data_IF_984682838584
#
_entry.id   IF_984682838584
#
_cell.length_a   1.000
_cell.length_b   1.000
_cell.length_c   1.000
_cell.angle_alpha   90.00
_cell.angle_beta   90.00
_cell.angle_gamma   90.00
#
_symmetry.space_group_name_H-M   'P 1'
#
loop_
_entity.id
_entity.type
_entity.pdbx_description
1 polymer ?
#
# COMPACT_ATOMS: atom_id res chain seq x y z
N UNK A 1 -12.93 -12.69 -19.88
CA UNK A 1 -12.48 -11.39 -19.65
C UNK A 1 -12.97 -10.25 -19.31
N UNK A 2 -13.79 -9.92 -20.50
CA UNK A 2 -14.54 -8.26 -19.88
C UNK A 2 -15.77 -8.47 -18.89
N UNK A 3 -16.63 -9.54 -19.09
CA UNK A 3 -17.55 -9.85 -18.16
C UNK A 3 -16.98 -10.15 -16.90
N UNK A 4 -15.94 -10.43 -16.01
CA UNK A 4 -15.17 -11.00 -15.14
C UNK A 4 -14.97 -9.79 -14.41
N UNK A 5 -14.27 -8.77 -15.11
CA UNK A 5 -13.79 -7.47 -15.32
C UNK A 5 -14.86 -6.70 -15.02
N UNK A 6 -16.07 -6.25 -15.76
CA UNK A 6 -17.29 -5.68 -15.44
C UNK A 6 -17.73 -5.84 -14.20
N UNK A 7 -17.82 -7.47 -13.84
CA UNK A 7 -18.25 -8.12 -12.18
C UNK A 7 -17.39 -7.27 -11.48
N UNK A 8 -16.33 -7.71 -11.32
CA UNK A 8 -15.49 -6.84 -10.09
C UNK A 8 -15.22 -5.67 -10.03
N UNK A 9 -15.72 -4.53 -11.00
CA UNK A 9 -15.88 -3.49 -11.12
C UNK A 9 -16.94 -2.96 -10.24
N UNK A 10 -17.91 -3.36 -10.75
CA UNK A 10 -19.68 -3.57 -10.04
C UNK A 10 -19.52 -3.59 -8.66
N UNK A 11 -18.96 -5.03 -8.31
CA UNK A 11 -18.75 -5.39 -6.80
C UNK A 11 -17.89 -4.17 -6.10
N UNK A 12 -16.77 -3.74 -6.55
CA UNK A 12 -16.63 -2.54 -5.48
C UNK A 12 -17.60 -0.99 -5.04
N UNK A 13 -18.82 -1.01 -6.18
CA UNK A 13 -20.00 0.04 -5.60
C UNK A 13 -19.88 0.01 -4.31
N UNK A 14 -20.88 -1.17 -4.06
CA UNK A 14 -21.34 -1.63 -2.58
C UNK A 14 -20.31 -1.48 -1.73
N UNK A 15 -19.52 -1.95 -2.01
CA UNK A 15 -18.08 -1.91 -0.99
C UNK A 15 -17.45 -0.38 -0.40
N UNK A 16 -17.89 0.13 -1.42
CA UNK A 16 -17.26 1.79 -1.77
C UNK A 16 -18.64 2.45 -0.67
N UNK A 17 -19.63 2.29 -1.33
CA UNK A 17 -21.04 2.79 -0.17
C UNK A 17 -20.70 2.41 1.06
N UNK A 18 -20.23 0.98 1.37
CA UNK A 18 -20.45 0.45 3.00
C UNK A 18 -19.76 1.22 3.74
N UNK A 19 -18.37 1.50 3.35
CA UNK A 19 -17.38 1.97 3.48
C UNK A 19 -17.74 3.58 4.03
N UNK A 20 -18.00 4.41 3.10
CA UNK A 20 -18.51 5.83 3.14
C UNK A 20 -19.69 6.23 4.47
N UNK A 21 -20.66 5.08 3.94
CA UNK A 21 -22.11 4.74 5.53
C UNK A 21 -21.47 4.67 6.77
N UNK A 22 -20.13 3.67 6.89
CA UNK A 22 -19.10 3.82 8.32
C UNK A 22 -19.09 5.06 8.44
N UNK A 23 -18.16 5.66 7.92
CA UNK A 23 -17.28 6.57 8.27
C UNK A 23 -18.07 7.78 8.52
N UNK A 24 -19.04 7.80 7.50
CA UNK A 24 -20.03 8.91 7.73
C UNK A 24 -20.71 9.01 9.32
N UNK A 25 -21.59 7.01 9.60
CA UNK A 25 -22.27 7.19 10.67
C UNK A 25 -20.74 7.45 11.87
N UNK A 26 -19.57 7.24 11.79
CA UNK A 26 -18.49 7.26 13.06
C UNK A 26 -18.65 9.33 12.85
N UNK A 27 -18.44 9.99 11.73
CA UNK A 27 -18.26 11.12 11.95
C UNK A 27 -19.23 11.74 12.42
N UNK A 28 -20.70 11.39 12.50
CA UNK A 28 -21.51 11.72 13.25
C UNK A 28 -21.99 11.46 14.44
N UNK A 29 -21.12 10.48 15.39
CA UNK A 29 -20.62 10.12 16.09
C UNK A 29 -19.90 10.92 17.25
N UNK A 30 -18.95 11.65 16.55
CA UNK A 30 -17.79 12.39 16.79
C UNK A 30 -18.78 13.35 17.95
N UNK A 31 -17.60 13.84 19.03
CA UNK A 31 -18.13 14.72 19.79
C UNK A 31 -18.01 16.16 19.18
N UNK A 32 -19.10 17.22 19.16
CA UNK A 32 -18.73 18.70 18.71
C UNK A 32 -19.51 19.03 17.63
N UNK A 33 -19.62 20.07 16.74
CA UNK A 33 -20.19 20.68 15.88
C UNK A 33 -20.26 19.96 14.50
N UNK A 34 -21.33 20.06 14.03
CA UNK A 34 -20.47 19.18 12.67
C UNK A 34 -20.19 20.43 11.77
N UNK A 35 -20.52 21.23 11.60
CA UNK A 35 -20.50 22.69 10.47
C UNK A 35 -18.83 23.10 10.88
N UNK A 36 -18.55 22.76 12.55
CA UNK A 36 -16.65 22.67 12.03
C UNK A 36 -15.95 21.90 11.76
N UNK A 37 -16.45 20.57 11.32
CA UNK A 37 -15.77 20.07 10.43
C UNK A 37 -15.50 20.32 8.87
N UNK A 38 -16.73 21.23 8.70
CA UNK A 38 -17.15 21.59 7.18
C UNK A 38 -16.31 22.69 6.70
N UNK A 39 -15.59 23.77 7.43
CA UNK A 39 -15.90 25.27 7.35
C UNK A 39 -14.27 24.84 8.01
N UNK A 40 -13.05 26.39 7.57
CA UNK A 40 -12.64 26.73 8.00
C UNK A 40 -12.62 26.76 9.66
N UNK A 41 -11.61 26.34 10.78
CA UNK A 41 -11.58 26.60 11.99
C UNK A 41 -11.57 27.99 12.74
N UNK A 42 -10.56 28.87 11.85
CA UNK A 42 -10.69 30.96 11.64
C UNK A 42 -12.11 31.06 11.66
N UNK A 43 -12.75 30.64 10.34
CA UNK A 43 -14.23 31.20 9.89
C UNK A 43 -14.87 30.91 11.20
N UNK A 44 -15.21 29.44 11.27
CA UNK A 44 -16.19 28.73 12.19
C UNK A 44 -16.05 29.84 14.15
N UNK A 45 -14.80 30.05 14.36
CA UNK A 45 -13.90 30.48 15.46
C UNK A 45 -15.01 32.32 15.90
N UNK A 46 -14.71 32.65 14.61
CA UNK A 46 -15.42 34.32 14.17
C UNK A 46 -16.84 34.79 14.02
N UNK A 47 -17.30 33.30 13.84
CA UNK A 47 -18.71 33.19 13.60
C UNK A 47 -19.64 33.30 15.01
N UNK A 48 -20.68 34.26 15.19
CA UNK A 48 -21.94 34.65 16.01
C UNK A 48 -22.53 32.97 16.07
N UNK A 49 -23.30 32.48 17.40
CA UNK A 49 -24.34 31.56 17.62
C UNK A 49 -25.17 31.87 16.22
N UNK A 50 -25.75 33.23 16.21
CA UNK A 50 -27.12 33.52 15.35
C UNK A 50 -26.29 33.15 13.49
N UNK A 51 -25.14 33.60 13.32
CA UNK A 51 -24.54 32.97 12.24
C UNK A 51 -24.06 32.01 11.95
N UNK A 52 -23.38 30.77 12.90
CA UNK A 52 -23.55 29.44 13.11
C UNK A 52 -24.68 28.37 12.44
N UNK A 53 -26.11 28.79 12.97
CA UNK A 53 -27.85 28.55 13.01
C UNK A 53 -27.54 28.62 11.79
N UNK A 54 -27.31 29.85 11.23
CA UNK A 54 -28.27 30.12 9.81
C UNK A 54 -27.35 29.13 8.55
N UNK A 55 -26.19 28.98 9.10
CA UNK A 55 -25.07 28.10 8.27
C UNK A 55 -25.51 27.04 7.92
N UNK A 56 -25.65 26.19 9.69
CA UNK A 56 -26.11 24.87 9.59
C UNK A 56 -27.58 24.82 8.81
N UNK A 57 -28.49 25.41 9.12
CA UNK A 57 -29.64 25.52 8.10
C UNK A 57 -29.23 25.52 6.40
N UNK A 58 -28.35 26.62 6.33
CA UNK A 58 -28.26 26.59 5.05
C UNK A 58 -27.30 25.51 4.38
N UNK A 59 -26.49 24.70 5.13
CA UNK A 59 -26.07 23.17 4.73
C UNK A 59 -26.91 22.21 4.81
N UNK A 60 -28.06 22.39 5.66
CA UNK A 60 -29.03 20.94 6.00
C UNK A 60 -28.25 20.16 6.89
N UNK A 61 -27.31 21.04 7.86
CA UNK A 61 -26.76 19.93 9.00
C UNK A 61 -28.22 19.83 9.94
N UNK A 62 -29.22 20.63 9.83
CA UNK A 62 -30.12 20.00 10.61
C UNK A 62 -31.36 18.93 10.01
N UNK A 63 -30.96 18.61 8.72
CA UNK A 63 -31.57 17.58 7.86
C UNK A 63 -32.03 16.47 8.51
N UNK A 64 -32.88 15.37 8.09
CA UNK A 64 -32.21 13.67 8.42
C UNK A 64 -30.84 13.27 7.69
N UNK A 65 -30.44 12.66 8.63
CA UNK A 65 -29.07 12.03 8.44
C UNK A 65 -28.98 11.52 6.68
N UNK A 66 -29.85 10.83 6.31
CA UNK A 66 -30.43 10.08 4.84
C UNK A 66 -29.64 10.91 4.08
N UNK A 67 -30.71 12.50 4.12
CA UNK A 67 -30.30 13.54 3.47
C UNK A 67 -29.16 14.26 3.62
N UNK A 68 -28.28 13.92 4.78
CA UNK A 68 -26.78 14.95 4.85
C UNK A 68 -25.98 13.80 4.12
N UNK A 69 -26.19 12.39 4.70
CA UNK A 69 -25.31 11.79 3.92
C UNK A 69 -25.38 11.74 2.16
N UNK A 70 -26.40 12.00 1.63
CA UNK A 70 -26.27 12.09 0.34
C UNK A 70 -25.57 13.31 -0.11
N UNK A 71 -25.49 13.96 0.74
CA UNK A 71 -25.43 15.60 0.27
C UNK A 71 -23.77 15.62 0.27
N UNK A 72 -23.53 14.89 1.63
CA UNK A 72 -21.81 14.75 2.38
C UNK A 72 -21.15 13.87 0.82
N UNK A 73 -22.01 12.66 1.00
CA UNK A 73 -21.25 11.84 -0.53
C UNK A 73 -21.45 12.24 -1.67
N UNK A 74 -21.91 13.27 -2.11
CA UNK A 74 -22.47 14.33 -3.19
C UNK A 74 -21.18 15.11 -3.23
N UNK A 75 -20.83 15.75 -1.98
CA UNK A 75 -19.21 17.00 -2.15
C UNK A 75 -18.17 16.15 -1.86
N UNK A 76 -18.53 14.76 -1.39
CA UNK A 76 -16.98 14.16 -1.73
C UNK A 76 -16.56 13.49 -2.87
N UNK A 77 -17.75 12.98 -4.14
CA UNK A 77 -17.77 13.10 -5.19
C UNK A 77 -17.25 14.54 -6.23
N UNK A 78 -17.26 15.79 -5.55
CA UNK A 78 -16.81 16.88 -5.95
C UNK A 78 -15.53 17.24 -5.68
N UNK A 79 -14.78 16.17 -4.60
CA UNK A 79 -13.10 16.54 -4.16
C UNK A 79 -13.54 17.85 -2.89
N UNK A 80 -14.58 18.41 -2.56
CA UNK A 80 -14.75 18.51 -0.87
C UNK A 80 -14.78 17.51 -0.16
N UNK A 81 -13.70 17.59 0.82
CA UNK A 81 -13.41 16.47 2.08
C UNK A 81 -13.41 17.47 3.21
N UNK A 82 -13.59 18.29 3.16
CA UNK A 82 -13.95 19.24 4.25
C UNK A 82 -12.55 19.64 4.91
N UNK A 83 -12.19 20.01 6.17
CA UNK A 83 -11.28 20.53 6.61
C UNK A 83 -10.32 20.15 7.72
N UNK A 84 -9.42 20.07 8.19
CA UNK A 84 -8.41 19.89 8.80
C UNK A 84 -8.80 20.46 10.15
N UNK A 85 -9.43 20.30 11.62
CA UNK A 85 -9.73 20.77 13.05
C UNK A 85 -8.22 21.72 13.34
N UNK A 86 -7.05 20.81 13.01
CA UNK A 86 -5.82 21.21 13.76
C UNK A 86 -5.06 22.31 13.35
N UNK A 87 -4.96 22.10 11.57
CA UNK A 87 -4.56 22.82 10.93
C UNK A 87 -5.23 24.21 10.22
N UNK A 88 -6.68 23.66 9.65
CA UNK A 88 -7.24 24.36 8.84
C UNK A 88 -7.10 24.49 6.94
N UNK A 89 -6.24 23.08 7.14
CA UNK A 89 -5.77 23.08 6.16
C UNK A 89 -7.39 22.13 5.15
N UNK A 90 -7.36 22.33 3.43
CA UNK A 90 -8.39 21.53 3.02
C UNK A 90 -7.88 20.11 3.06
N UNK A 91 -8.54 19.22 3.34
CA UNK A 91 -8.05 17.50 3.02
C UNK A 91 -8.15 17.02 1.72
N UNK A 92 -8.72 17.21 0.93
CA UNK A 92 -8.05 17.09 -0.50
C UNK A 92 -6.69 17.66 -0.61
N UNK A 93 -6.73 18.54 -0.29
CA UNK A 93 -4.91 19.08 -0.71
C UNK A 93 -3.86 18.30 0.21
N UNK A 94 -3.78 17.81 0.78
CA UNK A 94 -3.77 16.90 2.08
C UNK A 94 -3.10 15.50 1.43
N UNK A 95 -4.30 15.12 1.49
CA UNK A 95 -4.03 13.41 0.43
C UNK A 95 -3.87 13.54 -0.89
N UNK A 96 -3.82 14.84 -1.81
CA UNK A 96 -3.26 14.89 -3.31
C UNK A 96 -1.66 15.02 -2.82
N UNK A 97 -0.95 15.45 -1.95
CA UNK A 97 0.58 15.75 -1.59
C UNK A 97 1.08 14.01 -1.04
N UNK A 98 0.14 13.83 0.07
CA UNK A 98 0.97 12.46 0.75
C UNK A 98 0.41 10.65 -0.14
N UNK A 99 -0.81 10.83 -0.96
CA UNK A 99 -1.24 9.95 -1.22
C UNK A 99 -0.02 9.20 -2.62
N UNK A 100 0.47 10.14 -3.41
CA UNK A 100 1.48 9.57 -4.13
C UNK A 100 2.32 9.32 -3.49
N UNK A 101 2.89 9.66 -2.53
CA UNK A 101 4.67 9.18 -1.56
C UNK A 101 4.49 7.77 -1.17
N UNK A 102 2.66 7.46 -0.41
CA UNK A 102 2.35 6.28 -0.14
C UNK A 102 2.93 5.07 -1.18
N UNK A 103 2.00 5.37 -2.54
CA UNK A 103 2.09 4.69 -3.75
C UNK A 103 3.29 4.52 -4.23
N UNK A 104 4.28 5.87 -4.38
CA UNK A 104 5.52 5.49 -4.89
C UNK A 104 6.59 4.56 -3.74
N UNK A 105 6.57 4.82 -2.82
CA UNK A 105 7.43 3.93 -1.52
C UNK A 105 6.40 2.56 -1.79
N UNK A 106 5.20 2.01 -1.57
CA UNK A 106 4.57 0.88 -1.90
C UNK A 106 5.16 0.30 -3.02
N UNK A 107 5.34 0.96 -4.38
CA UNK A 107 5.86 0.31 -5.54
C UNK A 107 6.90 -0.31 -5.66
N UNK A 108 8.16 0.95 -4.98
CA UNK A 108 9.51 0.22 -4.88
C UNK A 108 9.88 -0.71 -3.99
N UNK A 109 9.07 -0.99 -2.98
CA UNK A 109 8.99 -2.01 -2.12
C UNK A 109 8.65 -3.12 -2.47
N UNK A 110 7.79 -3.34 -3.84
CA UNK A 110 7.13 -4.17 -4.49
C UNK A 110 8.39 -4.88 -5.44
N UNK A 111 8.91 -3.85 -5.90
CA UNK A 111 9.77 -4.06 -7.28
C UNK A 111 11.01 -4.67 -6.13
N UNK A 112 11.74 -4.29 -5.07
CA UNK A 112 13.04 -4.78 -4.49
C UNK A 112 12.42 -6.09 -4.12
N UNK A 113 11.14 -6.51 -3.30
CA UNK A 113 10.66 -7.84 -3.17
C UNK A 113 10.74 -8.77 -4.30
N UNK A 114 10.30 -8.15 -5.18
CA UNK A 114 10.21 -9.02 -6.52
C UNK A 114 11.56 -9.08 -7.63
N UNK A 115 12.50 -8.48 -7.66
CA UNK A 115 13.67 -8.60 -8.42
C UNK A 115 14.51 -9.63 -6.89
N UNK A 116 14.39 -9.14 -5.50
CA UNK A 116 15.72 -10.23 -4.76
C UNK A 116 14.75 -11.27 -4.84
N UNK A 117 13.77 -11.11 -3.95
CA UNK A 117 13.29 -12.65 -3.65
C UNK A 117 12.68 -13.98 -4.62
N UNK A 118 12.64 -13.01 -6.24
CA UNK A 118 12.40 -14.18 -7.09
C UNK A 118 14.35 -14.61 -7.52
N UNK A 119 15.40 -13.92 -7.65
CA UNK A 119 16.51 -13.84 -7.67
C UNK A 119 17.09 -14.83 -6.60
N UNK A 120 16.55 -15.02 -5.17
CA UNK A 120 17.63 -15.56 -4.37
C UNK A 120 17.12 -16.73 -4.32
N UNK A 121 15.56 -17.14 -4.52
CA UNK A 121 14.56 -18.04 -4.20
C UNK A 121 14.91 -18.57 -6.06
N UNK A 122 15.41 -18.32 -6.75
CA UNK A 122 15.72 -19.05 -7.64
C UNK A 122 17.52 -20.13 -7.68
N UNK A 123 18.03 -19.13 -6.91
CA UNK A 123 19.28 -19.37 -6.65
C UNK A 123 19.57 -20.69 -5.92
N UNK A 124 18.72 -20.77 -5.12
CA UNK A 124 18.52 -21.36 -3.81
C UNK A 124 18.21 -22.80 -4.13
N UNK A 125 17.04 -22.46 -5.66
CA UNK A 125 16.02 -23.51 -5.72
C UNK A 125 17.34 -24.48 -6.57
N UNK A 126 18.38 -24.26 -7.46
CA UNK A 126 19.03 -24.61 -8.49
C UNK A 126 20.21 -25.46 -7.69
N UNK A 127 20.41 -25.04 -6.19
CA UNK A 127 21.71 -25.75 -5.53
C UNK A 127 20.85 -26.37 -4.01
N UNK A 128 20.20 -26.64 -4.30
CA UNK A 128 19.21 -27.94 -3.10
C UNK A 128 19.99 -28.52 -2.09
N UNK A 129 20.13 -28.33 -0.78
CA UNK A 129 20.66 -28.60 0.23
C UNK A 129 21.73 -28.24 0.39
N UNK A 130 22.71 -27.02 -0.75
CA UNK A 130 24.24 -26.65 -0.12
C UNK A 130 23.93 -25.70 0.77
N UNK A 131 25.24 -25.21 0.97
CA UNK A 131 25.23 -23.75 1.68
C UNK A 131 24.64 -23.06 1.24
N UNK A 132 23.90 -22.43 0.18
CA UNK A 132 23.45 -21.36 -0.19
C UNK A 132 22.45 -20.95 -0.16
N UNK A 133 21.84 -22.21 -0.44
CA UNK A 133 20.15 -22.46 0.23
C UNK A 133 19.95 -22.65 1.72
N UNK A 134 20.70 -22.83 2.32
CA UNK A 134 20.82 -22.77 3.34
C UNK A 134 20.63 -21.22 4.23
N UNK A 135 21.76 -20.34 4.05
CA UNK A 135 22.38 -19.24 3.88
C UNK A 135 20.43 -18.46 3.19
N UNK A 136 20.44 -18.88 2.59
CA UNK A 136 18.63 -18.13 1.46
C UNK A 136 18.16 -18.13 2.32
N UNK A 137 17.67 -19.69 3.10
CA UNK A 137 16.76 -20.25 4.18
C UNK A 137 16.60 -19.40 5.62
N UNK A 138 18.01 -19.89 5.89
CA UNK A 138 18.16 -18.64 7.32
C UNK A 138 17.63 -16.91 7.66
N UNK A 139 18.52 -16.41 5.91
CA UNK A 139 18.12 -15.05 5.55
C UNK A 139 16.70 -15.08 5.71
N UNK A 140 16.06 -15.63 5.31
CA UNK A 140 14.78 -15.58 5.27
C UNK A 140 13.71 -15.49 6.60
N UNK A 141 14.39 -16.55 7.16
CA UNK A 141 13.85 -16.29 8.46
C UNK A 141 14.08 -15.39 9.53
N UNK A 142 15.26 -15.01 9.32
CA UNK A 142 15.82 -13.97 9.73
C UNK A 142 14.86 -12.36 9.43
N UNK A 143 14.96 -12.41 8.01
CA UNK A 143 14.05 -11.74 7.42
C UNK A 143 12.55 -11.48 8.07
N UNK A 144 11.84 -12.15 8.44
CA UNK A 144 10.39 -12.60 8.70
C UNK A 144 10.26 -12.26 10.06
N UNK A 145 11.20 -12.81 10.79
CA UNK A 145 10.87 -13.04 12.67
C UNK A 145 11.40 -11.33 13.02
N UNK A 146 12.34 -10.62 12.38
CA UNK A 146 12.71 -9.10 13.34
C UNK A 146 11.59 -8.24 12.51
N UNK A 147 10.69 -7.27 13.36
CA UNK A 147 9.86 -6.12 12.81
C UNK A 147 10.83 -5.30 12.38
N UNK A 148 9.90 -4.97 10.54
CA UNK A 148 10.67 -3.95 9.84
C UNK A 148 10.74 -2.68 10.18
N UNK A 149 10.79 -2.14 11.35
CA UNK A 149 10.88 -0.85 12.06
C UNK A 149 12.65 -0.92 12.92
N UNK A 150 12.49 -2.06 12.96
CA UNK A 150 13.94 -2.30 13.97
C UNK A 150 14.69 -1.99 12.61
N UNK A 151 14.62 -2.41 11.93
CA UNK A 151 15.59 -2.60 10.48
C UNK A 151 15.81 -1.41 9.91
N UNK A 152 14.81 -0.19 10.23
CA UNK A 152 14.85 0.83 9.61
C UNK A 152 15.43 1.73 10.51
N UNK A 153 15.45 1.59 11.75
CA UNK A 153 16.33 1.99 12.92
C UNK A 153 18.17 1.66 12.41
N UNK A 154 17.79 0.76 12.43
CA UNK A 154 19.24 0.33 12.02
C UNK A 154 20.02 0.86 10.72
N UNK A 155 19.23 0.86 9.37
CA UNK A 155 19.67 1.18 8.50
C UNK A 155 20.13 2.94 8.21
N UNK A 156 18.89 3.87 8.89
CA UNK A 156 19.28 4.91 9.48
C UNK A 156 20.78 5.52 10.40
N UNK A 157 20.77 4.58 11.16
CA UNK A 157 22.14 4.47 12.13
C UNK A 157 23.45 4.21 11.29
N UNK A 158 23.11 3.10 10.32
CA UNK A 158 24.24 2.83 9.60
C UNK A 158 24.74 3.73 8.18
N UNK A 159 23.39 3.57 7.26
CA UNK A 159 23.65 4.12 6.29
C UNK A 159 23.35 6.11 5.87
N UNK A 160 23.14 6.35 7.48
CA UNK A 160 22.54 8.35 7.10
C UNK A 160 23.42 8.54 8.33
N UNK A 161 23.90 8.16 9.37
CA UNK A 161 24.69 8.33 10.71
C UNK A 161 26.33 8.23 10.76
N UNK A 162 26.36 6.98 10.42
CA UNK A 162 28.05 6.53 10.25
C UNK A 162 28.37 6.57 8.81
N UNK A 163 27.85 6.01 7.62
CA UNK A 163 28.13 6.02 6.35
C UNK A 163 27.81 7.58 5.54
N UNK A 164 26.79 8.27 6.45
CA UNK A 164 26.20 9.63 5.23
C UNK A 164 25.59 9.16 4.05
N UNK A 165 25.92 8.58 3.28
CA UNK A 165 25.80 7.72 2.18
C UNK A 165 23.63 8.37 1.95
N UNK A 166 23.07 8.02 2.88
CA UNK A 166 21.80 8.56 2.41
C UNK A 166 21.10 9.48 3.57
N UNK A 167 19.88 10.20 3.25
CA UNK A 167 19.11 11.03 3.90
C UNK A 167 18.74 9.76 4.92
N UNK A 168 18.29 10.45 6.56
CA UNK A 168 17.51 9.73 7.58
C UNK A 168 16.46 9.80 7.06
N UNK A 169 15.61 10.78 6.49
CA UNK A 169 14.04 10.82 6.48
C UNK A 169 13.48 11.95 5.67
N UNK A 170 12.58 11.62 5.18
CA UNK A 170 11.67 12.71 4.66
C UNK A 170 11.42 12.94 3.47
N UNK A 171 11.24 12.97 2.17
CA UNK A 171 10.80 12.92 0.82
C UNK A 171 11.80 13.12 -0.56
N UNK A 172 12.04 14.24 -0.05
CA UNK A 172 12.93 14.72 -1.35
C UNK A 172 13.90 16.53 -0.59
N UNK A 173 14.82 16.67 -1.03
CA UNK A 173 15.78 18.10 -0.84
C UNK A 173 15.14 19.07 -1.05
N UNK A 174 15.04 20.22 0.05
CA UNK A 174 13.74 21.07 -0.18
C UNK A 174 14.51 21.87 -0.80
N UNK A 175 13.60 22.71 -2.48
CA UNK A 175 13.94 23.21 -3.45
C UNK A 175 14.50 22.56 -4.83
N UNK A 176 14.67 20.80 -4.67
CA UNK A 176 15.08 20.08 -5.44
C UNK A 176 13.96 19.06 -5.76
N UNK A 177 13.35 19.10 -7.15
CA UNK A 177 11.99 18.24 -7.51
C UNK A 177 12.49 17.36 -8.20
N UNK A 178 13.21 16.39 -8.47
CA UNK A 178 13.79 15.26 -9.17
C UNK A 178 13.56 14.12 -8.54
N UNK A 179 13.63 13.08 -9.80
CA UNK A 179 13.12 11.52 -9.33
C UNK A 179 14.41 10.72 -8.67
N UNK A 180 15.27 11.58 -8.95
CA UNK A 180 16.83 10.76 -8.28
C UNK A 180 16.93 11.21 -7.17
N UNK A 181 16.89 12.51 -6.92
CA UNK A 181 16.68 12.85 -5.53
C UNK A 181 15.81 12.27 -4.51
N UNK A 182 14.00 11.85 -4.97
CA UNK A 182 13.27 11.38 -4.07
C UNK A 182 13.58 10.15 -4.33
N UNK A 183 14.40 9.39 -4.86
CA UNK A 183 14.44 8.05 -4.76
C UNK A 183 15.72 7.58 -3.84
N UNK A 184 16.47 8.43 -3.64
CA UNK A 184 17.80 8.75 -2.25
C UNK A 184 16.91 8.60 -0.79
N UNK A 185 15.67 8.89 -0.69
CA UNK A 185 14.81 9.09 0.53
C UNK A 185 13.99 8.17 0.48
N UNK A 186 13.98 7.28 -0.79
CA UNK A 186 13.24 6.36 -0.68
C UNK A 186 13.54 4.47 -0.43
N UNK A 187 15.46 4.80 -1.08
CA UNK A 187 15.78 3.57 -0.97
C UNK A 187 15.40 2.57 0.75
N UNK A 188 15.77 3.49 1.67
CA UNK A 188 16.15 2.72 3.04
C UNK A 188 14.33 2.41 3.44
N UNK A 189 13.27 3.07 3.25
CA UNK A 189 12.39 3.04 3.78
C UNK A 189 11.46 1.62 3.12
N UNK A 190 11.88 1.79 1.52
CA UNK A 190 11.27 0.71 0.79
C UNK A 190 11.58 -0.52 0.87
N UNK A 191 13.18 -0.89 1.03
CA UNK A 191 14.15 -1.82 1.36
C UNK A 191 13.61 -2.32 2.88
N UNK A 192 13.50 -1.59 3.56
CA UNK A 192 12.79 -2.02 5.19
C UNK A 192 11.77 -2.68 4.80
N UNK A 193 10.66 -1.95 4.15
CA UNK A 193 9.17 -3.18 3.93
C UNK A 193 9.47 -3.84 2.79
N UNK A 194 10.42 -3.76 2.12
CA UNK A 194 10.77 -5.14 0.97
C UNK A 194 11.52 -6.19 1.55
N UNK A 195 12.22 -6.24 3.00
CA UNK A 195 12.87 -7.19 3.39
C UNK A 195 11.77 -8.40 3.89
N UNK A 196 11.09 -8.73 4.91
CA UNK A 196 9.65 -9.42 4.96
C UNK A 196 9.30 -10.11 3.64
N UNK A 197 9.01 -9.09 2.33
CA UNK A 197 8.38 -9.50 1.20
C UNK A 197 9.48 -10.37 0.41
N UNK A 198 10.50 -9.52 0.62
CA UNK A 198 11.83 -10.64 -0.04
C UNK A 198 11.69 -12.13 0.74
N UNK A 199 11.68 -12.13 1.61
CA UNK A 199 12.05 -12.93 2.41
C UNK A 199 11.21 -14.49 2.22
N UNK A 200 9.80 -13.86 2.42
CA UNK A 200 8.53 -14.69 2.21
C UNK A 200 8.40 -14.65 0.74
N UNK A 201 8.83 -13.83 -0.52
CA UNK A 201 8.87 -14.60 -1.83
C UNK A 201 10.04 -15.15 -2.31
N UNK A 202 11.54 -15.26 -1.71
CA UNK A 202 11.94 -15.84 -1.91
C UNK A 202 12.28 -17.52 -1.79
N UNK A 203 11.79 -18.21 -0.08
CA UNK A 203 10.95 -19.17 0.50
C UNK A 203 9.70 -19.74 -0.75
N UNK A 204 9.08 -19.08 -0.79
CA UNK A 204 8.02 -19.36 -2.00
C UNK A 204 9.01 -20.30 -3.80
N UNK A 205 8.97 -19.06 -4.10
CA UNK A 205 9.85 -19.18 -5.40
C UNK A 205 11.05 -20.63 -5.37
N UNK A 206 11.70 -20.66 -4.20
CA UNK A 206 12.33 -21.54 -3.97
C UNK A 206 11.30 -22.67 -4.21
N UNK A 207 10.97 -22.97 -3.49
CA UNK A 207 9.48 -24.77 -3.08
C UNK A 207 8.80 -24.85 -4.80
N UNK A 208 8.61 -23.48 -5.27
CA UNK A 208 7.56 -23.90 -6.21
C UNK A 208 8.69 -23.81 -7.39
N UNK A 209 9.60 -23.57 -7.51
CA UNK A 209 10.86 -24.01 -8.95
C UNK A 209 10.94 -25.70 -7.94
N UNK A 210 11.27 -25.98 -7.01
CA UNK A 210 11.58 -27.39 -7.01
C UNK A 210 9.87 -28.08 -6.87
N UNK A 211 9.16 -27.57 -6.82
CA UNK A 211 7.96 -28.59 -7.10
C UNK A 211 7.91 -28.87 -8.81
N UNK A 212 8.29 -27.48 -9.62
CA UNK A 212 7.91 -27.65 -10.77
C UNK A 212 8.91 -28.64 -11.48
N UNK A 213 10.18 -28.55 -10.73
CA UNK A 213 11.64 -29.63 -11.43
C UNK A 213 10.65 -31.18 -11.64
N UNK A 214 9.84 -31.39 -10.52
CA UNK A 214 9.29 -32.80 -9.91
C UNK A 214 8.40 -32.85 -11.18
N UNK A 215 8.09 -32.39 -12.12
CA UNK A 215 7.28 -32.51 -12.94
C UNK A 215 7.48 -33.37 -14.31
N UNK A 216 6.63 -34.50 -14.96
CA UNK A 216 6.68 -35.39 -15.49
C UNK A 216 7.29 -34.59 -16.93
N UNK A 217 6.53 -33.80 -17.36
CA UNK A 217 6.96 -32.79 -18.69
C UNK A 217 8.70 -32.15 -18.61
N UNK A 218 8.97 -32.13 -17.25
CA UNK A 218 10.06 -31.50 -17.14
C UNK A 218 11.51 -32.67 -17.53
N UNK A 219 10.67 -33.81 -16.70
CA UNK A 219 11.63 -35.31 -17.02
C UNK A 219 11.81 -35.84 -18.32
N UNK A 220 10.68 -34.99 -19.56
CA UNK A 220 10.42 -35.22 -20.86
C UNK A 220 11.20 -34.59 -21.60
N UNK A 221 11.63 -33.14 -21.13
CA UNK A 221 12.60 -32.04 -21.94
C UNK A 221 14.14 -32.64 -21.54
N UNK A 222 13.97 -33.37 -20.07
CA UNK A 222 15.51 -33.54 -20.12
C UNK A 222 15.60 -35.04 -20.94
N UNK A 223 14.96 -35.88 -20.98
CA UNK A 223 14.85 -37.16 -22.06
C UNK A 223 15.02 -36.72 -23.47
N UNK A 224 14.41 -35.45 -23.84
CA UNK A 224 14.74 -35.44 -25.52
C UNK A 224 15.97 -34.66 -25.22
N UNK A 225 16.93 -34.92 -24.58
CA UNK A 225 18.53 -33.81 -24.86
C UNK A 225 18.42 -32.73 -24.35
N UNK A 226 17.32 -32.22 -24.14
CA UNK A 226 17.71 -30.59 -23.84
C UNK A 226 18.82 -30.09 -23.03
N UNK A 227 19.42 -28.74 -23.37
CA UNK A 227 20.71 -28.51 -22.57
C UNK A 227 20.01 -27.98 -20.67
N UNK A 228 20.63 -28.75 -19.83
CA UNK A 228 19.99 -28.04 -18.00
C UNK A 228 19.69 -26.52 -17.89
N UNK A 229 20.56 -25.67 -19.14
CA UNK A 229 19.95 -24.20 -18.78
C UNK A 229 18.48 -23.91 -19.64
N UNK A 230 18.66 -24.71 -20.87
CA UNK A 230 16.72 -24.70 -21.10
C UNK A 230 15.99 -25.10 -20.46
N UNK A 231 16.03 -25.95 -19.96
CA UNK A 231 15.26 -26.76 -19.25
C UNK A 231 15.09 -25.90 -17.88
N UNK A 232 15.69 -25.88 -17.18
CA UNK A 232 15.34 -24.58 -16.25
C UNK A 232 14.93 -23.52 -16.56
N UNK A 233 15.28 -22.57 -17.65
CA UNK A 233 15.05 -21.46 -18.28
C UNK A 233 13.49 -20.94 -18.57
N UNK A 234 13.63 -22.46 -19.55
CA UNK A 234 12.41 -22.47 -20.41
C UNK A 234 11.07 -23.42 -20.00
N UNK A 235 11.37 -24.55 -19.57
CA UNK A 235 10.57 -25.14 -18.77
C UNK A 235 10.29 -25.13 -17.26
N UNK A 236 11.19 -24.95 -16.41
CA UNK A 236 11.07 -25.00 -15.08
C UNK A 236 10.87 -23.43 -14.45
N UNK A 237 11.31 -22.14 -14.80
CA UNK A 237 11.24 -20.98 -14.03
C UNK A 237 10.19 -20.52 -14.99
N UNK A 238 9.99 -20.80 -16.37
CA UNK A 238 8.56 -19.86 -16.97
C UNK A 238 7.17 -20.56 -16.78
N UNK A 239 7.34 -21.75 -15.80
CA UNK A 239 6.00 -22.25 -15.44
C UNK A 239 6.04 -21.93 -13.77
N UNK A 240 6.84 -21.49 -13.02
CA UNK A 240 6.91 -21.12 -11.93
C UNK A 240 6.86 -19.73 -11.54
N UNK A 241 6.76 -18.52 -12.59
CA UNK A 241 6.92 -17.58 -12.60
C UNK A 241 5.39 -17.20 -12.32
N UNK A 242 4.59 -17.58 -13.02
CA UNK A 242 3.10 -17.37 -12.79
C UNK A 242 2.76 -17.64 -11.16
N UNK A 243 2.75 -18.63 -10.94
CA UNK A 243 2.53 -18.78 -9.62
C UNK A 243 3.17 -17.41 -8.57
N UNK A 244 4.37 -17.42 -8.96
CA UNK A 244 5.56 -16.68 -8.19
C UNK A 244 4.50 -14.91 -8.30
N UNK A 245 4.64 -14.79 -9.30
CA UNK A 245 3.90 -13.11 -9.74
C UNK A 245 2.15 -12.55 -8.91
N UNK A 246 1.40 -13.86 -9.06
CA UNK A 246 0.59 -13.84 -8.37
C UNK A 246 0.68 -13.78 -6.91
N UNK A 247 1.66 -15.04 -5.81
CA UNK A 247 1.73 -14.00 -4.75
C UNK A 247 2.49 -12.51 -4.59
N UNK A 248 3.52 -12.25 -5.16
CA UNK A 248 3.83 -11.08 -5.32
C UNK A 248 2.63 -9.75 -5.63
N UNK A 249 1.81 -10.07 -6.61
CA UNK A 249 0.99 -9.16 -6.64
C UNK A 249 -0.19 -9.05 -5.30
N UNK A 250 -0.51 -10.32 -5.09
CA UNK A 250 -1.55 -10.11 -4.01
C UNK A 250 -0.60 -9.43 -2.65
N UNK A 251 0.43 -9.05 -2.68
CA UNK A 251 0.84 -8.53 -1.44
C UNK A 251 0.71 -6.70 -1.61
N UNK A 252 0.42 -6.11 -2.67
CA UNK A 252 -0.10 -5.47 -2.96
C UNK A 252 -1.20 -4.31 -2.40
N UNK A 253 -2.51 -4.74 -1.79
CA UNK A 253 -3.13 -4.47 -0.43
C UNK A 253 -2.80 -3.87 1.05
N UNK A 254 -1.93 -5.15 1.02
CA UNK A 254 -1.22 -4.95 2.35
C UNK A 254 -0.01 -4.21 2.48
N UNK A 255 0.67 -3.77 1.67
CA UNK A 255 1.39 -2.77 1.42
C UNK A 255 1.02 -1.22 1.69
N UNK A 256 0.20 -1.01 0.59
CA UNK A 256 -0.97 0.16 0.96
C UNK A 256 -1.26 0.44 2.20
N UNK A 257 -1.64 -0.65 3.03
CA UNK A 257 -2.23 -0.36 4.09
C UNK A 257 -1.61 -0.50 5.62
N UNK A 258 -0.23 -1.26 5.09
CA UNK A 258 1.32 -1.50 6.08
C UNK A 258 1.77 -0.43 6.14
N UNK A 259 2.09 0.72 5.91
CA UNK A 259 3.38 1.50 5.02
C UNK A 259 3.27 2.38 6.65
N UNK A 260 2.73 2.71 7.63
CA UNK A 260 2.28 3.58 8.69
C UNK A 260 3.80 3.73 9.64
N UNK A 261 3.97 2.42 10.09
CA UNK A 261 5.39 2.04 11.18
C UNK A 261 6.70 3.13 10.04
N UNK A 262 6.47 2.50 8.95
CA UNK A 262 8.09 2.60 8.20
C UNK A 262 8.23 4.50 7.79
N UNK A 263 6.42 4.99 7.17
CA UNK A 263 6.52 6.43 6.92
C UNK A 263 6.74 7.20 8.41
N UNK A 264 6.42 6.85 9.45
CA UNK A 264 6.80 7.45 10.97
C UNK A 264 8.27 7.42 10.83
N UNK A 265 8.51 6.01 11.33
CA UNK A 265 10.12 5.88 11.28
C UNK A 265 11.25 6.67 10.45
N UNK A 266 11.05 7.05 9.32
CA UNK A 266 11.63 7.96 8.02
C UNK A 266 11.27 8.88 8.00
N UNK A 267 10.20 9.70 9.19
CA UNK A 267 9.58 10.79 8.58
C UNK A 267 8.86 11.24 7.26
N UNK A 268 8.66 10.21 6.54
CA UNK A 268 8.06 10.06 5.05
C UNK A 268 6.48 10.11 5.09
N UNK A 269 6.47 11.37 4.24
CA UNK A 269 5.07 12.10 4.25
C UNK A 269 4.20 11.53 3.33
N UNK A 270 3.60 9.89 4.01
CA UNK A 270 2.52 9.55 3.26
C UNK A 270 1.18 9.55 3.95
N UNK A 271 0.36 8.55 3.69
CA UNK A 271 -1.23 8.40 3.99
C UNK A 271 -1.14 7.81 5.88
N UNK A 272 -0.12 7.15 6.06
CA UNK A 272 0.24 6.56 7.51
C UNK A 272 0.32 7.72 8.10
N UNK A 273 1.54 8.39 7.97
CA UNK A 273 2.32 9.47 8.50
C UNK A 273 0.83 10.40 8.90
N UNK A 274 0.03 10.61 7.79
CA UNK A 274 -0.84 11.53 7.94
C UNK A 274 -2.23 11.31 9.10
N UNK A 275 -2.16 9.98 8.74
CA UNK A 275 -3.24 9.36 10.30
C UNK A 275 -2.97 9.25 11.40
N UNK A 276 -1.36 9.14 11.54
CA UNK A 276 -0.83 9.54 13.45
C UNK A 276 -0.46 10.90 13.10
N UNK A 277 0.05 11.73 12.76
CA UNK A 277 -0.27 13.09 12.94
C UNK A 277 -1.60 13.38 13.19
N UNK A 278 -2.91 13.36 13.06
CA UNK A 278 -3.99 13.81 12.35
C UNK A 278 -4.60 13.09 14.06
N UNK A 279 -4.66 11.99 14.50
CA UNK A 279 -4.49 11.13 15.81
C UNK A 279 -3.61 11.83 16.83
N UNK A 280 -2.67 12.20 16.46
CA UNK A 280 -1.85 13.07 17.95
C UNK A 280 -2.07 14.29 18.20
N UNK A 281 -2.98 15.14 16.94
CA UNK A 281 -3.73 15.90 16.80
C UNK A 281 -4.81 16.18 17.37
N UNK A 282 -5.40 15.34 17.68
CA UNK A 282 -6.87 14.99 17.71
C UNK A 282 -8.05 15.14 16.71
N UNK A 283 -7.42 15.15 15.68
CA UNK A 283 -8.19 15.92 14.04
C UNK A 283 -8.74 14.58 13.55
N UNK A 284 -10.12 14.36 14.14
CA UNK A 284 -10.59 13.32 13.71
C UNK A 284 -11.50 13.45 11.85
N UNK A 285 -11.90 14.49 11.93
CA UNK A 285 -11.97 14.41 10.49
C UNK A 285 -11.01 14.41 9.20
N UNK A 286 -9.72 14.22 9.66
CA UNK A 286 -8.40 14.26 8.84
C UNK A 286 -8.80 12.31 9.16
N UNK A 287 -8.28 11.93 10.04
CA UNK A 287 -8.20 10.34 10.53
C UNK A 287 -9.16 9.46 9.77
N UNK A 288 -10.69 10.49 9.98
CA UNK A 288 -11.81 9.49 9.16
C UNK A 288 -11.30 9.30 7.62
N UNK A 289 -11.73 10.38 6.78
CA UNK A 289 -11.53 10.41 5.70
C UNK A 289 -10.13 10.14 5.31
N UNK A 290 -8.32 10.09 5.50
CA UNK A 290 -7.76 9.47 5.53
C UNK A 290 -7.89 7.79 5.08
N UNK A 291 -8.29 7.01 6.94
CA UNK A 291 -8.34 6.09 6.73
C UNK A 291 -9.69 5.86 5.78
N UNK A 292 -10.91 6.27 5.29
CA UNK A 292 -11.57 5.79 4.20
C UNK A 292 -10.78 5.75 2.51
N UNK A 293 -10.04 6.78 2.16
CA UNK A 293 -9.29 7.06 1.58
C UNK A 293 -8.16 5.43 1.11
N UNK A 294 -7.71 5.71 2.27
CA UNK A 294 -6.52 4.40 2.02
C UNK A 294 -7.11 2.84 1.80
N UNK A 295 -8.40 2.45 2.69
CA UNK A 295 -9.90 1.76 2.34
C UNK A 295 -9.97 1.72 0.69
N UNK A 296 -10.53 2.37 0.41
CA UNK A 296 -10.05 2.46 -1.19
C UNK A 296 -9.64 2.25 -1.79
N UNK A 297 -8.22 3.11 -1.60
CA UNK A 297 -7.18 2.54 -2.20
C UNK A 297 -6.67 1.23 -2.17
N UNK A 298 -6.90 0.11 -1.00
CA UNK A 298 -6.73 -0.75 -0.87
C UNK A 298 -8.11 -1.51 -1.33
N UNK A 299 -9.10 -1.50 -2.17
CA UNK A 299 -9.71 -1.77 -2.80
C UNK A 299 -10.23 -1.91 -4.01
N UNK A 300 -9.27 -0.88 -4.54
CA UNK A 300 -8.12 -1.05 -6.19
C UNK A 300 -6.95 -1.73 -6.21
N UNK A 301 -6.67 -1.71 -5.41
CA UNK A 301 -5.24 -2.48 -5.07
C UNK A 301 -5.76 -4.41 -5.66
N UNK A 302 -6.68 -4.43 -4.25
CA UNK A 302 -6.94 -5.79 -4.35
C UNK A 302 -7.91 -5.99 -5.98
N UNK A 303 -8.25 -5.23 -6.93
CA UNK A 303 -8.98 -5.26 -8.07
C UNK A 303 -7.93 -5.41 -8.93
N UNK A 304 -6.41 -4.94 -8.95
CA UNK A 304 -5.28 -4.58 -9.35
C UNK A 304 -4.90 -6.33 -9.37
N UNK A 305 -4.46 -6.80 -8.55
CA UNK A 305 -4.87 -8.22 -8.02
C UNK A 305 -5.28 -9.28 -8.71
N UNK A 306 -7.09 -8.85 -8.54
CA UNK A 306 -7.69 -10.26 -9.60
C UNK A 306 -7.58 -9.72 -10.60
N UNK A 307 -7.46 -9.10 -11.39
CA UNK A 307 -6.98 -8.62 -13.01
C UNK A 307 -5.36 -9.14 -13.12
N UNK A 308 -4.51 -9.05 -12.63
CA UNK A 308 -3.17 -9.63 -12.74
C UNK A 308 -3.41 -11.50 -12.93
N UNK A 309 -3.72 -11.73 -11.79
CA UNK A 309 -4.33 -13.42 -11.64
C UNK A 309 -4.75 -13.92 -12.63
N UNK A 310 -6.06 -12.94 -13.64
CA UNK A 310 -6.58 -13.73 -14.64
C UNK A 310 -5.96 -13.84 -15.75
N UNK A 311 -5.32 -12.56 -16.02
CA UNK A 311 -4.00 -12.60 -16.79
C UNK A 311 -2.95 -13.71 -16.79
N UNK A 312 -2.42 -13.71 -15.53
CA UNK A 312 -1.38 -14.95 -15.38
C UNK A 312 -1.36 -15.98 -15.61
N UNK A 313 -3.13 -16.53 -14.97
CA UNK A 313 -3.58 -17.76 -15.31
C UNK A 313 -4.79 -18.18 -15.91
N UNK A 314 -5.02 -17.93 -17.00
CA UNK A 314 -5.92 -18.20 -17.53
C UNK A 314 -7.28 -19.72 -17.58
N UNK A 315 -6.87 -20.54 -17.03
CA UNK A 315 -7.43 -21.27 -15.92
C UNK A 315 -8.22 -21.14 -14.69
N UNK A 316 -8.18 -19.98 -14.11
CA UNK A 316 -8.93 -19.24 -13.34
C UNK A 316 -10.20 -18.81 -13.89
N UNK A 317 -11.22 -19.89 -14.21
CA UNK A 317 -12.50 -19.49 -14.59
C UNK A 317 -12.87 -19.09 -13.63
N UNK A 318 -13.80 -17.89 -13.55
CA UNK A 318 -14.19 -17.35 -12.36
C UNK A 318 -15.85 -17.50 -12.97
N UNK A 319 -16.36 -18.36 -12.13
CA UNK A 319 -18.32 -18.42 -12.33
C UNK A 319 -19.11 -17.66 -11.95
#
# INVERSE_FOLDING_TARGET
MAKYFTKRVLELIPKILVITVIVFAVLQMLPGDALSRTIPPIQYNQMSEVQKEAMRESMGLNDPYYIQFVRWFGNLLKGDFGYSQSTGSNIFEMLKNRLPATIELTLLALIIAGVFGIFFGFIASLKQNSPLDYINTTASIVGISIPEFFFGILFILIFSVYLKWLPSGGRMTVGIDSFFDRLKYMIMPATCLGISLTATLSRYTRSTMLDVMGKDYVKTARAKGLSEKDVILKHVFRNALSPIMVILVMRLPMLVSGTVVIEAVFNYPGMGSMILDAISAGDMPVVMITTMVVAIVTLFASLLVDIFTALLDPRVRFE
#
